data_IF_671871993425
#
_entry.id   IF_671871993425
#
_cell.length_a   1.000
_cell.length_b   1.000
_cell.length_c   1.000
_cell.angle_alpha   90.00
_cell.angle_beta   90.00
_cell.angle_gamma   90.00
#
_symmetry.space_group_name_H-M   'P 1'
#
loop_
_entity.id
_entity.type
_entity.pdbx_description
1 polymer ?
#
# COMPACT_ATOMS: atom_id res chain seq x y z
N UNK A 1 -10.72 9.11 -9.09
CA UNK A 1 -10.26 8.03 -8.10
C UNK A 1 -8.65 9.45 -7.47
N UNK A 2 -8.99 10.41 -7.02
CA UNK A 2 -8.20 11.60 -6.94
C UNK A 2 -7.13 11.27 -6.13
N UNK A 3 -6.72 10.00 -5.62
CA UNK A 3 -5.55 10.03 -4.63
C UNK A 3 -4.79 8.90 -5.77
N UNK A 4 -4.82 8.40 -6.37
CA UNK A 4 -3.96 7.38 -6.59
C UNK A 4 -2.52 7.37 -7.35
N UNK A 5 -2.32 8.83 -6.96
CA UNK A 5 -1.02 9.41 -7.08
C UNK A 5 -0.71 10.44 -6.08
N UNK A 6 0.37 9.87 -5.16
CA UNK A 6 0.65 10.97 -4.23
C UNK A 6 2.29 11.30 -4.29
N UNK A 7 2.61 13.00 -4.18
CA UNK A 7 3.97 13.54 -4.37
C UNK A 7 4.67 12.30 -3.45
N UNK A 8 4.16 12.43 -2.45
CA UNK A 8 5.13 11.34 -1.33
C UNK A 8 5.70 10.19 -2.04
N UNK A 9 4.66 9.00 -2.43
CA UNK A 9 5.09 8.10 -2.86
C UNK A 9 5.77 8.11 -4.36
N UNK A 10 5.85 8.82 -4.71
CA UNK A 10 6.77 9.45 -6.25
C UNK A 10 8.19 9.39 -5.30
N UNK A 11 8.00 10.51 -4.84
CA UNK A 11 9.48 10.96 -3.67
C UNK A 11 10.03 9.36 -3.47
N UNK A 12 9.73 8.64 -2.45
CA UNK A 12 10.42 7.42 -2.30
C UNK A 12 10.65 6.78 -3.27
N UNK A 13 9.59 6.38 -4.29
CA UNK A 13 10.29 5.37 -5.17
C UNK A 13 11.51 6.10 -6.03
N UNK A 14 11.68 7.70 -5.91
CA UNK A 14 12.62 8.04 -6.58
C UNK A 14 14.13 8.13 -5.74
N UNK A 15 13.97 8.00 -4.23
CA UNK A 15 14.98 8.11 -3.33
C UNK A 15 15.68 6.69 -3.89
N UNK A 16 14.55 5.45 -3.79
CA UNK A 16 15.20 4.33 -3.62
C UNK A 16 15.91 3.53 -5.03
N UNK A 17 15.10 4.89 -6.30
CA UNK A 17 16.02 4.37 -7.31
C UNK A 17 17.44 5.24 -7.35
N UNK A 18 17.41 6.45 -6.59
CA UNK A 18 18.90 7.17 -6.76
C UNK A 18 20.00 6.18 -5.78
N UNK A 19 19.24 4.94 -5.23
CA UNK A 19 20.52 4.20 -4.13
C UNK A 19 20.75 3.32 -5.11
N UNK A 20 20.55 2.92 -6.32
CA UNK A 20 20.73 2.03 -7.24
C UNK A 20 22.43 2.35 -8.04
N UNK A 21 23.27 1.63 -7.47
CA UNK A 21 24.53 2.26 -8.34
C UNK A 21 24.72 2.35 -10.12
N UNK A 22 25.48 3.50 -10.76
CA UNK A 22 25.39 3.59 -11.59
C UNK A 22 25.84 2.84 -12.32
N UNK A 23 26.92 2.16 -12.24
CA UNK A 23 28.04 1.06 -12.16
C UNK A 23 26.79 -0.06 -13.41
N UNK A 24 25.86 -0.56 -12.62
CA UNK A 24 25.13 -1.10 -13.11
C UNK A 24 24.24 -0.57 -14.07
N UNK A 25 24.09 0.42 -14.72
CA UNK A 25 23.48 0.95 -16.12
C UNK A 25 24.23 0.83 -16.43
N UNK A 26 25.43 1.24 -16.58
CA UNK A 26 26.75 1.66 -17.87
C UNK A 26 26.67 0.10 -17.81
N UNK A 27 27.04 -0.77 -17.26
CA UNK A 27 27.08 -2.27 -17.65
C UNK A 27 26.22 -2.54 -18.99
N UNK A 28 24.52 -2.71 -18.34
CA UNK A 28 23.36 -2.48 -19.09
C UNK A 28 24.07 -1.76 -20.64
N UNK A 29 24.57 -0.66 -20.91
CA UNK A 29 24.48 -0.14 -21.84
C UNK A 29 25.72 -0.54 -22.70
N UNK A 30 26.86 -0.78 -22.26
CA UNK A 30 28.04 -1.93 -22.85
C UNK A 30 27.14 -2.85 -23.21
N UNK A 31 26.44 -3.50 -22.83
CA UNK A 31 25.53 -5.19 -22.86
C UNK A 31 24.36 -4.92 -24.16
N UNK A 32 24.44 -3.02 -25.08
CA UNK A 32 23.25 -2.77 -26.01
C UNK A 32 22.11 -2.99 -25.08
N UNK A 33 21.50 -3.21 -23.70
CA UNK A 33 20.66 -2.81 -23.17
C UNK A 33 19.91 -1.56 -23.06
N UNK A 34 18.81 -1.67 -24.25
CA UNK A 34 17.99 -0.58 -24.02
C UNK A 34 16.80 -0.20 -22.36
N UNK A 35 16.76 1.41 -22.32
CA UNK A 35 16.84 1.74 -21.15
C UNK A 35 15.21 1.11 -20.53
N UNK A 36 14.50 0.88 -21.42
CA UNK A 36 12.81 0.29 -20.85
C UNK A 36 13.66 -1.36 -20.02
N UNK A 37 14.09 -1.92 -21.16
CA UNK A 37 14.78 -3.23 -20.80
C UNK A 37 15.53 -3.12 -19.38
N UNK A 38 16.37 -2.32 -19.06
CA UNK A 38 16.96 -1.82 -18.03
C UNK A 38 15.79 -1.57 -16.75
N UNK A 39 14.99 -0.80 -16.83
CA UNK A 39 14.17 -0.44 -15.64
C UNK A 39 13.28 -1.95 -15.22
N UNK A 40 12.94 -2.39 -16.35
CA UNK A 40 12.12 -3.81 -16.29
C UNK A 40 12.75 -4.66 -15.61
N UNK A 41 14.04 -5.14 -15.89
CA UNK A 41 15.24 -6.27 -15.71
C UNK A 41 15.57 -5.91 -14.35
N UNK A 42 16.28 -4.81 -14.32
CA UNK A 42 16.93 -4.61 -12.77
C UNK A 42 16.72 -3.84 -12.18
N UNK A 43 16.10 -1.85 -12.45
CA UNK A 43 15.44 -1.27 -11.31
C UNK A 43 14.18 -2.09 -10.76
N UNK A 44 13.30 -2.50 -11.47
CA UNK A 44 12.40 -2.82 -10.61
C UNK A 44 12.37 -4.25 -10.01
N UNK A 45 12.95 -4.96 -10.21
CA UNK A 45 13.45 -5.94 -9.20
C UNK A 45 14.59 -5.64 -7.86
N UNK A 46 15.20 -4.75 -8.28
CA UNK A 46 16.07 -4.47 -7.00
C UNK A 46 14.81 -3.38 -5.94
N UNK A 47 13.98 -2.89 -6.84
CA UNK A 47 13.30 -1.80 -5.78
C UNK A 47 11.79 -2.20 -5.29
N UNK A 48 11.75 -3.79 -5.63
CA UNK A 48 10.41 -4.43 -5.01
C UNK A 48 10.29 -4.35 -4.20
N UNK A 49 11.10 -4.42 -2.86
CA UNK A 49 10.71 -4.61 -1.27
C UNK A 49 9.91 -2.67 -1.11
N UNK A 50 11.09 -1.50 -1.69
CA UNK A 50 9.92 -0.42 -1.85
C UNK A 50 8.54 -0.28 -2.54
N UNK A 51 8.54 -0.62 -3.71
CA UNK A 51 7.87 -0.67 -4.50
C UNK A 51 6.60 -1.81 -3.80
N UNK A 52 6.74 -2.84 -2.91
CA UNK A 52 5.79 -3.21 -1.97
C UNK A 52 5.29 -2.41 -0.70
N UNK A 53 6.02 -1.87 -0.48
CA UNK A 53 5.69 -1.47 0.25
C UNK A 53 5.10 0.02 0.65
N UNK A 54 5.61 0.66 -0.72
CA UNK A 54 4.25 1.62 -1.35
C UNK A 54 2.79 1.53 -1.89
N UNK A 55 2.91 0.09 -1.59
CA UNK A 55 1.38 -0.83 -2.09
C UNK A 55 0.95 -1.26 -0.96
N UNK A 56 1.25 -1.81 -0.04
CA UNK A 56 0.36 -1.67 1.17
C UNK A 56 0.20 -0.75 2.19
N UNK A 57 1.03 0.20 1.66
CA UNK A 57 0.74 1.42 2.64
C UNK A 57 -0.91 2.28 2.08
N UNK A 58 -0.63 2.09 0.63
CA UNK A 58 -1.79 2.84 -0.35
C UNK A 58 -2.83 2.04 -0.03
N UNK A 59 -2.52 0.31 0.11
CA UNK A 59 -4.12 -0.16 0.49
C UNK A 59 -4.43 -0.04 1.49
N UNK A 60 -4.09 -0.03 2.62
CA UNK A 60 -4.64 0.78 3.83
C UNK A 60 -5.00 1.76 3.48
N UNK A 61 -4.53 2.62 3.14
CA UNK A 61 -4.79 3.95 3.07
C UNK A 61 -6.63 4.19 2.24
N UNK A 62 -6.32 3.03 1.05
CA UNK A 62 -7.70 2.91 0.62
C UNK A 62 -8.61 2.23 1.07
N UNK A 63 -8.23 1.15 2.08
CA UNK A 63 -9.35 0.67 3.25
C UNK A 63 -9.89 1.43 4.18
N UNK A 64 -8.96 1.94 4.30
CA UNK A 64 -9.38 2.98 5.82
C UNK A 64 -10.16 4.06 5.60
N UNK A 65 -10.40 4.48 3.99
CA UNK A 65 -10.90 5.35 3.29
C UNK A 65 -12.10 5.69 3.89
N UNK A 66 -12.96 7.22 4.20
CA UNK A 66 -14.36 7.03 4.46
C UNK A 66 -14.89 7.67 3.91
N UNK A 67 -14.46 9.46 3.91
CA UNK A 67 -14.69 10.64 3.36
C UNK A 67 -15.20 10.47 1.91
N UNK A 68 -14.45 10.39 1.24
CA UNK A 68 -14.58 10.31 -0.26
C UNK A 68 -15.68 9.37 -0.75
N UNK A 69 -15.66 8.33 -0.46
CA UNK A 69 -16.35 7.30 -0.52
C UNK A 69 -17.99 7.50 0.23
N UNK A 70 -18.19 7.90 1.10
CA UNK A 70 -19.31 8.44 1.60
C UNK A 70 -20.57 9.57 0.75
N UNK A 71 -19.11 10.82 0.09
CA UNK A 71 -19.42 11.74 -0.70
C UNK A 71 -20.27 11.27 -2.20
N UNK A 72 -19.55 10.37 -2.35
CA UNK A 72 -20.05 10.00 -3.90
C UNK A 72 -21.17 8.80 -3.91
N UNK A 73 -21.16 8.37 -3.20
CA UNK A 73 -22.31 6.62 -3.12
C UNK A 73 -23.36 7.75 -2.15
N UNK A 74 -24.45 7.20 -3.27
CA UNK A 74 -25.96 7.32 -2.96
C UNK A 74 -26.39 6.39 -2.47
N UNK A 75 -26.14 5.28 -2.78
CA UNK A 75 -26.73 4.18 -2.84
C UNK A 75 -26.18 2.96 -1.74
N UNK A 76 -26.79 2.59 -0.85
CA UNK A 76 -26.05 1.41 0.09
C UNK A 76 -25.33 0.48 -0.24
N UNK A 77 -25.69 -0.33 -1.26
CA UNK A 77 -25.09 -1.40 -2.21
C UNK A 77 -23.86 -0.54 -2.59
N UNK A 78 -23.74 0.67 -2.70
CA UNK A 78 -21.99 0.68 -3.10
C UNK A 78 -21.15 1.16 -1.85
N UNK A 79 -21.45 1.59 -0.77
CA UNK A 79 -21.06 1.67 0.28
C UNK A 79 -19.96 0.45 0.56
N UNK A 80 -18.53 1.15 0.99
CA UNK A 80 -17.64 0.54 1.24
C UNK A 80 -17.71 0.14 2.86
N UNK A 81 -17.16 -0.94 3.10
CA UNK A 81 -17.39 -1.58 4.14
C UNK A 81 -16.93 -0.84 5.56
N UNK A 82 -16.18 0.06 5.41
CA UNK A 82 -15.78 1.21 6.97
C UNK A 82 -17.18 1.88 6.74
N UNK A 83 -17.54 2.81 5.52
CA UNK A 83 -18.51 3.61 5.78
C UNK A 83 -20.30 2.45 6.19
N UNK A 84 -20.17 1.32 6.25
CA UNK A 84 -21.45 0.64 6.43
C UNK A 84 -21.16 0.10 7.73
N UNK A 85 -19.88 -0.20 8.04
CA UNK A 85 -19.77 -0.02 9.62
C UNK A 85 -20.13 0.79 10.31
N UNK A 86 -19.42 2.06 10.18
CA UNK A 86 -19.96 3.12 10.91
C UNK A 86 -21.71 3.20 11.06
N UNK A 87 -21.97 3.40 9.84
CA UNK A 87 -23.66 3.24 9.98
C UNK A 87 -24.12 2.18 10.59
N UNK A 88 -23.64 1.08 10.76
CA UNK A 88 -24.12 -0.14 11.87
C UNK A 88 -24.07 0.73 13.54
N UNK A 89 -22.90 1.18 13.26
CA UNK A 89 -22.74 1.68 15.19
C UNK A 89 -23.53 3.09 15.32
N UNK A 90 -24.11 3.56 14.42
CA UNK A 90 -25.12 4.76 14.88
C UNK A 90 -26.52 4.72 14.74
N UNK A 91 -26.98 3.37 14.83
CA UNK A 91 -28.00 2.42 14.93
C UNK A 91 -29.60 3.40 15.88
N UNK A 92 -30.47 3.44 15.32
CA UNK A 92 -31.73 4.30 16.22
C UNK A 92 -32.13 4.32 17.46
N UNK A 93 -30.89 3.12 18.38
CA UNK A 93 -31.93 2.94 19.64
C UNK A 93 -30.82 3.79 20.57
N UNK A 94 -29.45 4.17 20.20
CA UNK A 94 -28.78 4.88 21.63
C UNK A 94 -28.12 4.18 22.47
N UNK A 95 -27.90 2.60 22.00
CA UNK A 95 -27.24 1.66 22.72
C UNK A 95 -26.37 0.95 21.57
N UNK A 96 -25.21 1.41 21.65
CA UNK A 96 -24.20 0.64 21.26
C UNK A 96 -23.52 -1.16 21.75
N UNK A 97 -24.27 -1.90 20.84
CA UNK A 97 -23.61 -2.95 21.23
C UNK A 97 -22.28 -3.42 20.98
N UNK A 98 -21.31 -2.88 21.58
CA UNK A 98 -20.10 -3.03 22.24
C UNK A 98 -19.33 -3.83 21.53
N UNK A 99 -19.75 -5.36 22.16
CA UNK A 99 -19.80 -6.85 21.60
C UNK A 99 -19.69 -7.25 19.75
N UNK A 100 -20.82 -6.77 19.68
CA UNK A 100 -21.43 -6.94 17.67
C UNK A 100 -20.07 -5.84 17.32
N UNK A 101 -19.79 -4.76 17.63
CA UNK A 101 -18.85 -3.51 16.92
C UNK A 101 -17.18 -4.11 16.84
N UNK A 102 -17.58 -4.68 18.44
CA UNK A 102 -16.13 -5.16 18.41
C UNK A 102 -15.70 -6.71 17.46
N UNK A 103 -16.66 -7.41 16.88
CA UNK A 103 -16.38 -8.92 16.20
C UNK A 103 -16.31 -8.46 15.14
N UNK A 104 -17.56 -7.04 14.38
CA UNK A 104 -17.38 -6.23 13.13
C UNK A 104 -15.92 -5.93 12.80
N UNK A 105 -15.29 -5.38 13.33
CA UNK A 105 -14.19 -4.06 13.48
C UNK A 105 -13.33 -5.87 13.14
N UNK A 106 -12.73 -6.72 13.83
CA UNK A 106 -12.71 -7.89 13.85
C UNK A 106 -12.70 -8.43 12.37
N UNK A 107 -14.00 -8.89 12.33
CA UNK A 107 -13.74 -9.30 10.68
C UNK A 107 -13.03 -8.28 9.82
N UNK A 108 -13.77 -7.19 9.64
CA UNK A 108 -13.33 -6.13 8.67
C UNK A 108 -11.92 -5.49 8.32
N UNK A 109 -10.88 -5.93 9.92
CA UNK A 109 -9.67 -5.85 9.81
C UNK A 109 -9.15 -7.22 9.21
N UNK A 110 -9.47 -8.70 9.46
CA UNK A 110 -9.04 -9.63 9.13
C UNK A 110 -8.46 -9.90 7.81
N UNK A 111 -8.80 -9.31 6.73
CA UNK A 111 -7.88 -9.28 4.93
C UNK A 111 -6.89 -8.33 5.26
N UNK A 112 -7.27 -7.31 6.07
CA UNK A 112 -5.83 -5.91 6.18
C UNK A 112 -4.40 -7.02 6.85
N UNK A 113 -4.31 -7.78 7.68
CA UNK A 113 -3.90 -8.94 8.29
C UNK A 113 -3.37 -9.79 8.01
N UNK A 114 -3.98 -10.50 6.96
CA UNK A 114 -3.77 -11.35 5.87
C UNK A 114 -2.73 -11.00 5.12
N UNK A 115 -3.20 -9.69 4.48
CA UNK A 115 -1.73 -9.25 2.93
C UNK A 115 -0.97 -8.85 4.03
N UNK A 116 -0.91 -8.30 5.45
CA UNK A 116 0.25 -8.07 5.92
C UNK A 116 0.91 -9.13 6.30
N UNK A 117 0.69 -10.58 6.95
CA UNK A 117 1.31 -11.38 7.18
C UNK A 117 1.83 -12.52 5.91
N UNK A 118 1.35 -12.28 4.60
CA UNK A 118 2.06 -12.51 3.51
C UNK A 118 3.24 -11.44 3.28
N UNK A 119 2.68 -10.52 3.03
CA UNK A 119 3.86 -8.90 2.58
C UNK A 119 4.89 -8.77 3.70
N UNK A 120 4.99 -9.29 4.81
CA UNK A 120 5.53 -8.90 5.74
C UNK A 120 7.55 -9.11 5.17
N UNK A 121 7.70 -10.64 4.97
CA UNK A 121 8.67 -10.70 4.57
C UNK A 121 9.37 -10.30 3.31
N UNK A 122 8.75 -9.17 2.81
CA UNK A 122 9.11 -8.31 1.41
C UNK A 122 9.80 -7.26 2.51
N UNK A 123 9.04 -6.49 3.60
CA UNK A 123 9.11 -5.25 3.96
C UNK A 123 10.55 -5.82 4.63
N UNK A 124 10.60 -6.39 5.08
CA UNK A 124 12.09 -7.40 6.48
C UNK A 124 13.16 -6.75 5.18
N UNK A 125 13.06 -7.65 3.99
CA UNK A 125 14.22 -7.82 3.10
C UNK A 125 14.44 -6.18 2.69
N UNK A 126 13.62 -5.17 2.43
CA UNK A 126 14.08 -4.05 1.86
C UNK A 126 14.65 -3.01 3.20
N UNK A 127 14.36 -3.45 4.68
CA UNK A 127 14.74 -2.59 5.53
C UNK A 127 16.36 -3.09 5.73
N UNK A 128 16.53 -3.81 6.03
CA UNK A 128 17.79 -5.21 6.36
C UNK A 128 19.08 -4.44 5.36
N UNK A 129 18.82 -3.74 3.76
CA UNK A 129 19.96 -3.94 3.02
C UNK A 129 20.24 -2.25 3.02
N UNK A 130 19.49 -1.53 3.73
CA UNK A 130 19.89 0.31 4.61
C UNK A 130 20.32 -0.16 5.25
N UNK A 131 20.73 -1.39 6.11
CA UNK A 131 21.32 -1.20 7.48
C UNK A 131 22.65 -1.46 7.46
N UNK A 132 23.54 -1.86 6.41
CA UNK A 132 25.03 -2.64 6.41
C UNK A 132 25.58 -1.47 5.68
N UNK A 133 25.78 -0.14 5.79
CA UNK A 133 27.03 0.43 6.09
C UNK A 133 27.59 0.87 7.23
N UNK A 134 28.38 -0.27 7.59
CA UNK A 134 29.19 -0.55 8.68
C UNK A 134 30.34 -0.43 8.40
#
# INVERSE_FOLDING_TARGET
MPFLVSVFYIYLLRQNFLQIPNELYLAAKVDGTGDFKYLCKVMIPLSLPTLISITILKMMGAWNSYIWPRLVTTSDDMRLITNGLRDAFTDMSGQANIPVQMAAVAVVSAPLFLVFIFLRKYIMKGVSRSGIKG
#
